data_IF_053139886240
#
_entry.id   IF_053139886240
#
_cell.length_a   1.000
_cell.length_b   1.000
_cell.length_c   1.000
_cell.angle_alpha   90.00
_cell.angle_beta   90.00
_cell.angle_gamma   90.00
#
_symmetry.space_group_name_H-M   'P 1'
#
loop_
_entity.id
_entity.type
_entity.pdbx_description
1 polymer ?
2 non-polymer ?
3 water ?
#
# COMPACT_ATOMS: atom_id res chain seq x y z
N UNK A 4 -35.51 -32.93 -3.88
CA UNK A 4 -34.43 -33.67 -4.50
C UNK A 4 -33.35 -32.76 -5.04
N UNK A 5 -33.14 -32.82 -6.36
CA UNK A 5 -32.12 -31.97 -6.98
C UNK A 5 -32.58 -30.52 -7.07
N UNK A 6 -33.86 -30.30 -7.39
CA UNK A 6 -34.38 -28.94 -7.47
C UNK A 6 -34.37 -28.26 -6.10
N UNK A 7 -34.66 -29.02 -5.04
CA UNK A 7 -34.63 -28.48 -3.68
C UNK A 7 -33.22 -28.04 -3.32
N UNK A 8 -32.23 -28.90 -3.60
CA UNK A 8 -30.85 -28.53 -3.30
C UNK A 8 -30.42 -27.32 -4.11
N UNK A 9 -30.84 -27.26 -5.37
CA UNK A 9 -30.51 -26.10 -6.20
C UNK A 9 -31.08 -24.82 -5.59
N UNK A 10 -32.36 -24.85 -5.20
CA UNK A 10 -32.99 -23.67 -4.60
C UNK A 10 -32.31 -23.27 -3.29
N UNK A 11 -31.96 -24.25 -2.46
CA UNK A 11 -31.28 -23.94 -1.20
C UNK A 11 -29.92 -23.31 -1.46
N UNK A 12 -29.16 -23.86 -2.40
CA UNK A 12 -27.89 -23.28 -2.77
C UNK A 12 -28.08 -21.85 -3.26
N UNK A 13 -29.07 -21.61 -4.11
CA UNK A 13 -29.31 -20.26 -4.61
C UNK A 13 -29.65 -19.29 -3.49
N UNK A 14 -30.41 -19.76 -2.49
CA UNK A 14 -30.75 -18.91 -1.35
C UNK A 14 -29.50 -18.56 -0.55
N UNK A 15 -28.63 -19.55 -0.30
CA UNK A 15 -27.39 -19.27 0.41
C UNK A 15 -26.45 -18.35 -0.37
N UNK A 16 -26.40 -18.52 -1.69
CA UNK A 16 -25.57 -17.65 -2.50
C UNK A 16 -26.09 -16.23 -2.50
N UNK A 17 -27.42 -16.05 -2.53
CA UNK A 17 -27.98 -14.71 -2.41
C UNK A 17 -27.68 -14.09 -1.06
N UNK A 18 -27.68 -14.91 0.00
CA UNK A 18 -27.27 -14.41 1.30
C UNK A 18 -25.85 -13.88 1.28
N UNK A 19 -24.91 -14.71 0.81
CA UNK A 19 -23.52 -14.27 0.71
C UNK A 19 -23.43 -13.03 -0.16
N UNK A 20 -24.28 -12.97 -1.20
CA UNK A 20 -24.25 -11.86 -2.15
C UNK A 20 -24.61 -10.56 -1.46
N UNK A 21 -25.71 -10.54 -0.71
CA UNK A 21 -26.13 -9.29 -0.07
C UNK A 21 -25.16 -8.90 1.05
N UNK A 22 -24.59 -9.88 1.75
CA UNK A 22 -23.58 -9.56 2.76
C UNK A 22 -22.38 -8.87 2.11
N UNK A 23 -21.83 -9.48 1.06
CA UNK A 23 -20.67 -8.89 0.39
C UNK A 23 -21.01 -7.53 -0.19
N UNK A 24 -22.20 -7.41 -0.78
CA UNK A 24 -22.57 -6.14 -1.39
C UNK A 24 -22.71 -5.03 -0.37
N UNK A 25 -23.29 -5.34 0.79
CA UNK A 25 -23.40 -4.30 1.81
C UNK A 25 -22.05 -3.98 2.42
N UNK A 26 -21.14 -4.96 2.51
CA UNK A 26 -19.77 -4.65 2.92
C UNK A 26 -19.11 -3.68 1.95
N UNK A 27 -19.28 -3.93 0.65
CA UNK A 27 -18.72 -3.03 -0.36
C UNK A 27 -19.35 -1.65 -0.24
N UNK A 28 -20.66 -1.61 -0.03
CA UNK A 28 -21.34 -0.33 0.12
C UNK A 28 -20.81 0.44 1.32
N UNK A 29 -20.57 -0.25 2.44
CA UNK A 29 -20.02 0.42 3.62
C UNK A 29 -18.59 0.87 3.38
N UNK A 30 -17.81 0.08 2.63
CA UNK A 30 -16.47 0.51 2.25
C UNK A 30 -16.52 1.82 1.46
N UNK A 31 -17.42 1.87 0.48
CA UNK A 31 -17.60 3.08 -0.32
C UNK A 31 -18.02 4.26 0.55
N UNK A 32 -18.96 4.03 1.47
CA UNK A 32 -19.45 5.12 2.31
C UNK A 32 -18.34 5.63 3.23
N UNK A 33 -17.66 4.73 3.94
CA UNK A 33 -16.59 5.16 4.84
C UNK A 33 -15.47 5.85 4.09
N UNK A 34 -15.10 5.35 2.92
CA UNK A 34 -13.99 5.93 2.19
C UNK A 34 -14.31 7.27 1.56
N UNK A 35 -15.48 7.38 0.93
CA UNK A 35 -15.84 8.61 0.24
C UNK A 35 -15.92 9.78 1.20
N UNK A 36 -16.51 9.57 2.37
CA UNK A 36 -16.66 10.62 3.36
C UNK A 36 -15.46 10.76 4.27
N UNK A 37 -14.42 9.96 4.06
CA UNK A 37 -13.21 10.04 4.86
C UNK A 37 -12.50 11.37 4.64
N UNK A 38 -11.70 11.76 5.62
CA UNK A 38 -10.95 13.00 5.55
C UNK A 38 -9.91 12.95 4.43
N UNK A 39 -9.49 14.13 3.98
CA UNK A 39 -8.54 14.25 2.88
C UNK A 39 -7.58 15.41 3.13
N UNK A 40 -6.86 15.34 4.25
CA UNK A 40 -5.79 16.30 4.53
C UNK A 40 -4.51 15.78 3.92
N UNK A 41 -3.92 16.55 2.99
CA UNK A 41 -2.86 16.07 2.11
C UNK A 41 -1.61 16.93 2.25
N UNK A 42 -0.49 16.29 2.56
CA UNK A 42 0.82 16.93 2.74
C UNK A 42 1.66 16.73 1.49
N UNK A 43 1.47 15.60 0.82
CA UNK A 43 2.18 15.26 -0.40
C UNK A 43 1.19 15.23 -1.57
N UNK A 44 1.72 15.00 -2.76
CA UNK A 44 0.91 14.63 -3.90
C UNK A 44 1.68 13.61 -4.73
N UNK A 45 0.95 12.77 -5.47
CA UNK A 45 1.61 11.64 -6.10
C UNK A 45 2.56 12.08 -7.20
N UNK A 46 2.30 13.21 -7.86
CA UNK A 46 3.20 13.67 -8.91
C UNK A 46 4.54 14.09 -8.33
N UNK A 47 4.53 14.74 -7.17
CA UNK A 47 5.78 15.16 -6.52
C UNK A 47 6.65 13.95 -6.18
N UNK A 48 6.05 12.94 -5.54
CA UNK A 48 6.79 11.73 -5.17
C UNK A 48 7.28 11.01 -6.41
N UNK A 49 6.41 10.87 -7.42
CA UNK A 49 6.79 10.17 -8.64
C UNK A 49 7.95 10.87 -9.34
N UNK A 50 7.88 12.20 -9.49
CA UNK A 50 8.97 12.91 -10.16
C UNK A 50 10.27 12.77 -9.40
N UNK A 51 10.21 12.83 -8.07
CA UNK A 51 11.43 12.70 -7.28
C UNK A 51 12.04 11.30 -7.39
N UNK A 52 11.20 10.27 -7.37
CA UNK A 52 11.71 8.92 -7.52
C UNK A 52 12.23 8.67 -8.93
N UNK A 53 11.51 9.16 -9.94
CA UNK A 53 11.97 8.98 -11.32
C UNK A 53 13.31 9.66 -11.55
N UNK A 54 13.54 10.81 -10.91
CA UNK A 54 14.81 11.50 -11.11
C UNK A 54 15.99 10.64 -10.65
N UNK A 55 15.80 9.86 -9.60
CA UNK A 55 16.90 9.09 -9.02
C UNK A 55 16.84 7.62 -9.39
N UNK A 56 15.95 7.23 -10.31
CA UNK A 56 15.81 5.82 -10.64
C UNK A 56 17.01 5.27 -11.40
N UNK A 57 17.82 6.14 -12.00
CA UNK A 57 19.05 5.69 -12.64
C UNK A 57 20.19 5.41 -11.68
N UNK A 58 20.06 5.83 -10.41
CA UNK A 58 21.10 5.54 -9.43
C UNK A 58 20.91 4.13 -8.88
N UNK A 59 21.95 3.61 -8.22
CA UNK A 59 21.77 2.43 -7.41
C UNK A 59 20.60 2.67 -6.45
N UNK A 60 19.72 1.67 -6.32
CA UNK A 60 18.46 1.94 -5.63
C UNK A 60 18.67 2.33 -4.16
N UNK A 61 19.75 1.90 -3.53
CA UNK A 61 19.95 2.30 -2.14
C UNK A 61 20.45 3.74 -2.04
N UNK A 62 21.27 4.17 -3.02
CA UNK A 62 21.62 5.58 -3.10
C UNK A 62 20.37 6.41 -3.36
N UNK A 63 19.50 5.93 -4.26
CA UNK A 63 18.25 6.62 -4.52
C UNK A 63 17.41 6.72 -3.25
N UNK A 64 17.32 5.63 -2.49
CA UNK A 64 16.60 5.64 -1.22
C UNK A 64 17.06 6.79 -0.35
N UNK A 65 18.38 6.87 -0.12
CA UNK A 65 18.94 7.91 0.74
C UNK A 65 18.63 9.30 0.19
N UNK A 66 18.84 9.52 -1.11
CA UNK A 66 18.63 10.85 -1.67
C UNK A 66 17.16 11.27 -1.59
N UNK A 67 16.26 10.31 -1.78
CA UNK A 67 14.83 10.59 -1.70
C UNK A 67 14.43 10.93 -0.27
N UNK A 68 14.94 10.18 0.71
CA UNK A 68 14.61 10.47 2.11
C UNK A 68 15.10 11.87 2.50
N UNK A 69 16.34 12.20 2.11
CA UNK A 69 16.88 13.52 2.44
C UNK A 69 16.02 14.62 1.82
N UNK A 70 15.66 14.46 0.54
CA UNK A 70 14.85 15.49 -0.11
C UNK A 70 13.47 15.62 0.51
N UNK A 71 12.84 14.48 0.86
CA UNK A 71 11.53 14.53 1.47
C UNK A 71 11.57 15.19 2.84
N UNK A 72 12.63 14.93 3.62
CA UNK A 72 12.79 15.63 4.89
C UNK A 72 12.96 17.14 4.67
N UNK A 73 13.76 17.51 3.66
CA UNK A 73 13.95 18.93 3.37
C UNK A 73 12.64 19.61 3.02
N UNK A 74 11.80 18.96 2.21
CA UNK A 74 10.57 19.58 1.73
C UNK A 74 9.40 19.45 2.69
N UNK A 75 9.38 18.46 3.58
CA UNK A 75 8.27 18.25 4.50
C UNK A 75 8.80 17.97 5.90
N UNK A 76 9.46 18.94 6.52
CA UNK A 76 9.98 18.71 7.87
C UNK A 76 8.85 18.46 8.85
N UNK A 77 9.08 17.55 9.79
CA UNK A 77 8.08 17.17 10.74
C UNK A 77 7.14 16.08 10.27
N UNK A 78 7.31 15.56 9.05
CA UNK A 78 6.41 14.55 8.50
C UNK A 78 7.10 13.26 8.05
N UNK A 79 8.41 13.15 8.26
CA UNK A 79 9.17 11.95 7.90
C UNK A 79 9.81 11.41 9.17
N UNK A 80 9.78 10.09 9.33
CA UNK A 80 10.38 9.46 10.51
C UNK A 80 11.88 9.69 10.57
N UNK A 81 12.41 9.81 11.79
CA UNK A 81 13.83 9.97 12.01
C UNK A 81 14.57 8.67 11.70
N UNK A 82 15.88 8.79 11.49
CA UNK A 82 16.72 7.64 11.15
C UNK A 82 16.51 6.49 12.13
N UNK A 83 16.39 6.81 13.43
CA UNK A 83 16.26 5.79 14.45
C UNK A 83 15.00 4.95 14.29
N UNK A 84 13.99 5.46 13.60
CA UNK A 84 12.71 4.78 13.43
C UNK A 84 12.55 4.18 12.05
N UNK A 85 13.59 4.20 11.23
CA UNK A 85 13.57 3.56 9.92
C UNK A 85 13.92 2.09 10.07
N UNK A 86 13.13 1.22 9.46
CA UNK A 86 13.32 -0.21 9.64
C UNK A 86 12.71 -0.94 8.45
N UNK A 87 13.42 -1.94 7.95
CA UNK A 87 12.86 -2.81 6.91
C UNK A 87 12.01 -3.88 7.57
N UNK A 88 10.75 -3.96 7.18
CA UNK A 88 9.80 -4.89 7.74
C UNK A 88 9.21 -5.70 6.59
N UNK A 89 9.14 -7.02 6.75
CA UNK A 89 8.47 -7.83 5.74
C UNK A 89 6.99 -7.48 5.67
N UNK A 90 6.44 -7.52 4.46
CA UNK A 90 5.02 -7.38 4.20
C UNK A 90 4.56 -8.63 3.47
N UNK A 91 3.67 -9.37 4.09
CA UNK A 91 3.05 -10.54 3.46
C UNK A 91 1.58 -10.23 3.27
N UNK A 92 1.15 -10.13 2.02
CA UNK A 92 -0.23 -9.73 1.78
C UNK A 92 -0.65 -10.22 0.41
N UNK A 93 -1.92 -10.65 0.31
CA UNK A 93 -2.49 -11.09 -0.96
C UNK A 93 -1.75 -12.20 -1.65
N UNK A 94 -0.97 -13.00 -0.91
CA UNK A 94 -0.18 -14.06 -1.52
C UNK A 94 1.22 -13.65 -1.95
N UNK A 95 1.58 -12.37 -1.88
CA UNK A 95 2.96 -11.97 -2.20
C UNK A 95 3.72 -11.62 -0.94
N UNK A 96 5.05 -11.52 -1.10
CA UNK A 96 5.96 -11.20 0.01
C UNK A 96 6.98 -10.16 -0.44
N UNK A 97 6.94 -9.00 0.17
CA UNK A 97 7.97 -7.98 -0.03
C UNK A 97 8.39 -7.41 1.30
N UNK A 98 8.93 -6.20 1.28
CA UNK A 98 9.34 -5.52 2.48
C UNK A 98 9.25 -4.02 2.26
N UNK A 99 9.09 -3.31 3.37
CA UNK A 99 8.84 -1.89 3.33
C UNK A 99 9.70 -1.19 4.36
N UNK A 100 9.95 0.08 4.09
CA UNK A 100 10.51 1.01 5.07
C UNK A 100 9.58 2.20 5.11
N UNK A 101 8.82 2.33 6.19
CA UNK A 101 7.84 3.39 6.30
C UNK A 101 8.54 4.71 6.59
N UNK A 102 8.21 5.75 5.80
CA UNK A 102 8.72 7.09 6.03
C UNK A 102 7.68 8.03 6.60
N UNK A 103 6.41 7.83 6.27
CA UNK A 103 5.37 8.74 6.69
C UNK A 103 4.05 7.98 6.68
N UNK A 104 3.19 8.30 7.65
CA UNK A 104 1.90 7.64 7.68
C UNK A 104 0.96 8.45 8.58
N UNK A 105 -0.26 8.63 8.10
CA UNK A 105 -1.30 9.31 8.84
C UNK A 105 -2.60 8.57 8.57
N UNK A 106 -3.71 9.17 9.02
CA UNK A 106 -5.02 8.64 8.69
C UNK A 106 -5.27 8.66 7.18
N UNK A 107 -4.68 9.60 6.44
CA UNK A 107 -5.06 9.87 5.07
C UNK A 107 -3.95 9.73 4.04
N UNK A 108 -2.69 9.61 4.45
CA UNK A 108 -1.59 9.46 3.52
C UNK A 108 -0.57 8.48 4.10
N UNK A 109 0.25 7.92 3.20
CA UNK A 109 1.48 7.30 3.64
C UNK A 109 2.51 7.40 2.53
N UNK A 110 3.78 7.31 2.92
CA UNK A 110 4.92 7.24 2.01
C UNK A 110 5.85 6.14 2.51
N UNK A 111 6.24 5.23 1.63
CA UNK A 111 7.16 4.21 2.08
C UNK A 111 8.04 3.77 0.91
N UNK A 112 9.18 3.17 1.25
CA UNK A 112 9.98 2.44 0.27
C UNK A 112 9.51 0.99 0.28
N UNK A 113 9.39 0.39 -0.90
CA UNK A 113 8.84 -0.96 -0.97
C UNK A 113 9.56 -1.75 -2.06
N UNK A 114 9.74 -3.04 -1.79
CA UNK A 114 10.24 -3.90 -2.84
C UNK A 114 10.49 -5.31 -2.36
N UNK A 115 11.26 -6.05 -3.14
CA UNK A 115 11.45 -7.45 -2.86
C UNK A 115 12.75 -7.92 -3.49
N UNK A 116 13.38 -8.87 -2.77
CA UNK A 116 14.58 -9.56 -3.24
C UNK A 116 14.28 -10.98 -3.69
N UNK A 117 13.00 -11.37 -3.77
CA UNK A 117 12.57 -12.64 -4.33
C UNK A 117 11.57 -12.36 -5.44
N UNK A 118 11.40 -13.33 -6.34
CA UNK A 118 10.30 -13.27 -7.29
C UNK A 118 9.00 -13.58 -6.58
N UNK A 119 7.99 -12.72 -6.75
CA UNK A 119 6.75 -12.88 -6.01
C UNK A 119 5.61 -12.20 -6.75
N UNK A 120 4.38 -12.54 -6.35
CA UNK A 120 3.21 -11.91 -6.95
C UNK A 120 1.96 -12.38 -6.25
N UNK A 121 0.88 -11.64 -6.54
CA UNK A 121 -0.41 -11.99 -5.96
C UNK A 121 -1.42 -10.88 -6.16
N UNK A 122 -2.34 -10.79 -5.23
CA UNK A 122 -3.45 -9.84 -5.30
C UNK A 122 -3.00 -8.48 -4.78
N UNK A 123 -3.37 -7.42 -5.49
CA UNK A 123 -3.01 -6.07 -5.08
C UNK A 123 -3.76 -5.59 -3.84
N UNK A 124 -4.91 -6.18 -3.56
CA UNK A 124 -5.84 -5.61 -2.60
C UNK A 124 -6.78 -4.64 -3.25
N UNK A 125 -7.94 -4.44 -2.61
CA UNK A 125 -8.98 -3.54 -3.10
C UNK A 125 -9.49 -2.73 -1.91
N UNK A 126 -9.32 -1.42 -1.95
CA UNK A 126 -9.63 -0.56 -0.81
C UNK A 126 -9.80 0.86 -1.30
N UNK A 127 -10.30 1.71 -0.40
CA UNK A 127 -10.53 3.12 -0.74
C UNK A 127 -9.25 3.91 -0.49
N UNK A 128 -8.29 3.74 -1.40
CA UNK A 128 -7.06 4.50 -1.37
C UNK A 128 -6.44 4.42 -2.75
N UNK A 129 -5.82 5.53 -3.17
CA UNK A 129 -5.09 5.58 -4.43
C UNK A 129 -3.61 5.37 -4.13
N UNK A 130 -3.04 4.28 -4.66
CA UNK A 130 -1.65 3.92 -4.41
C UNK A 130 -0.84 4.19 -5.67
N UNK A 131 0.34 4.79 -5.51
CA UNK A 131 1.21 5.00 -6.67
C UNK A 131 2.60 4.49 -6.35
N UNK A 132 3.18 3.73 -7.27
CA UNK A 132 4.51 3.17 -7.10
C UNK A 132 5.40 3.60 -8.25
N UNK A 133 6.54 4.21 -7.95
CA UNK A 133 7.52 4.57 -8.97
C UNK A 133 8.72 3.64 -8.83
N UNK A 134 9.08 2.99 -9.92
CA UNK A 134 10.10 1.94 -9.87
C UNK A 134 11.49 2.56 -9.90
N UNK A 135 12.30 2.20 -8.90
CA UNK A 135 13.71 2.54 -8.93
C UNK A 135 14.51 1.46 -9.63
N UNK A 136 14.19 0.19 -9.36
CA UNK A 136 14.89 -0.93 -9.99
C UNK A 136 13.94 -2.09 -10.17
N UNK A 137 14.25 -2.96 -11.13
CA UNK A 137 13.51 -4.18 -11.37
C UNK A 137 12.35 -4.03 -12.33
N UNK A 138 11.29 -4.82 -12.14
CA UNK A 138 10.14 -4.85 -13.03
C UNK A 138 8.87 -5.06 -12.21
N UNK A 139 7.78 -4.44 -12.68
CA UNK A 139 6.47 -4.50 -12.02
C UNK A 139 5.46 -4.89 -13.10
N UNK A 140 4.96 -6.12 -13.06
CA UNK A 140 3.91 -6.53 -13.98
C UNK A 140 2.57 -6.32 -13.29
N UNK A 141 1.65 -5.66 -14.00
CA UNK A 141 0.32 -5.36 -13.49
C UNK A 141 -0.71 -5.99 -14.43
N UNK A 142 -1.70 -6.69 -13.86
CA UNK A 142 -2.75 -7.36 -14.61
C UNK A 142 -4.08 -6.86 -14.08
N UNK A 143 -4.78 -6.04 -14.87
CA UNK A 143 -5.99 -5.40 -14.41
C UNK A 143 -7.20 -6.32 -14.54
N UNK A 144 -8.18 -6.07 -13.67
CA UNK A 144 -9.43 -6.80 -13.69
C UNK A 144 -10.15 -6.61 -15.02
N UNK A 145 -10.78 -7.67 -15.52
CA UNK A 145 -11.53 -7.60 -16.74
C UNK A 145 -10.74 -7.73 -18.03
N UNK A 146 -9.42 -7.87 -17.95
CA UNK A 146 -8.59 -8.07 -19.13
C UNK A 146 -7.92 -9.44 -19.06
N UNK A 147 -7.49 -9.95 -20.21
CA UNK A 147 -6.72 -11.19 -20.28
C UNK A 147 -5.25 -10.93 -20.57
N UNK A 148 -4.81 -9.68 -20.51
CA UNK A 148 -3.42 -9.35 -20.81
C UNK A 148 -2.91 -8.37 -19.76
N UNK A 149 -1.63 -8.50 -19.45
CA UNK A 149 -0.96 -7.73 -18.42
C UNK A 149 0.11 -6.85 -19.08
N UNK A 150 0.63 -5.92 -18.29
CA UNK A 150 1.63 -4.97 -18.79
C UNK A 150 2.81 -4.95 -17.83
N UNK A 151 4.01 -4.75 -18.35
CA UNK A 151 5.23 -4.72 -17.55
C UNK A 151 5.76 -3.29 -17.51
N UNK A 152 6.15 -2.85 -16.32
CA UNK A 152 6.69 -1.52 -16.10
C UNK A 152 8.11 -1.62 -15.57
N UNK A 153 8.89 -0.60 -15.88
CA UNK A 153 10.35 -0.60 -15.79
C UNK A 153 10.82 0.58 -14.94
N UNK A 154 12.11 0.68 -14.62
CA UNK A 154 12.58 1.80 -13.81
C UNK A 154 12.20 3.16 -14.40
N UNK A 155 11.69 4.04 -13.54
CA UNK A 155 11.22 5.34 -13.94
C UNK A 155 9.74 5.40 -14.23
N UNK A 156 9.08 4.26 -14.41
CA UNK A 156 7.63 4.25 -14.59
C UNK A 156 6.92 4.35 -13.25
N UNK A 157 5.72 4.94 -13.29
CA UNK A 157 4.82 5.00 -12.14
C UNK A 157 3.59 4.17 -12.45
N UNK A 158 3.20 3.30 -11.52
CA UNK A 158 2.00 2.49 -11.63
C UNK A 158 0.99 3.03 -10.63
N UNK A 159 -0.23 3.32 -11.09
CA UNK A 159 -1.28 3.88 -10.26
C UNK A 159 -2.34 2.79 -10.04
N UNK A 160 -2.49 2.37 -8.79
CA UNK A 160 -3.55 1.47 -8.36
C UNK A 160 -4.70 2.36 -7.90
N UNK A 161 -5.74 2.44 -8.74
CA UNK A 161 -6.84 3.38 -8.52
C UNK A 161 -7.75 2.92 -7.38
N UNK A 162 -8.53 3.87 -6.86
CA UNK A 162 -9.45 3.59 -5.77
C UNK A 162 -10.45 2.54 -6.21
N UNK A 163 -10.61 1.49 -5.39
CA UNK A 163 -11.57 0.45 -5.69
C UNK A 163 -11.15 -0.52 -6.77
N UNK A 164 -9.97 -0.32 -7.36
CA UNK A 164 -9.42 -1.19 -8.38
C UNK A 164 -8.79 -2.43 -7.75
N UNK A 165 -8.94 -3.55 -8.43
CA UNK A 165 -8.23 -4.78 -8.07
C UNK A 165 -7.40 -5.21 -9.27
N UNK A 166 -6.15 -5.61 -9.01
CA UNK A 166 -5.23 -6.10 -10.02
C UNK A 166 -4.46 -7.27 -9.42
N UNK A 167 -3.83 -8.03 -10.30
CA UNK A 167 -2.72 -8.89 -9.91
C UNK A 167 -1.43 -8.10 -10.09
N UNK A 168 -0.49 -8.32 -9.18
CA UNK A 168 0.80 -7.63 -9.19
C UNK A 168 1.88 -8.70 -9.14
N UNK A 169 2.98 -8.46 -9.86
CA UNK A 169 4.08 -9.41 -9.82
C UNK A 169 5.40 -8.66 -9.98
N UNK A 170 6.35 -8.97 -9.10
CA UNK A 170 7.64 -8.30 -9.06
C UNK A 170 8.74 -9.33 -9.17
N UNK A 171 9.78 -8.97 -9.91
CA UNK A 171 10.97 -9.79 -10.02
C UNK A 171 11.95 -9.46 -8.89
N UNK A 172 12.82 -10.42 -8.60
CA UNK A 172 13.84 -10.26 -7.57
C UNK A 172 14.66 -9.00 -7.83
N UNK A 173 14.85 -8.19 -6.78
CA UNK A 173 15.59 -6.95 -6.95
C UNK A 173 14.73 -5.80 -7.41
N UNK A 174 13.43 -5.84 -7.14
CA UNK A 174 12.54 -4.75 -7.56
C UNK A 174 12.31 -3.84 -6.36
N UNK A 175 12.63 -2.56 -6.53
CA UNK A 175 12.51 -1.59 -5.46
C UNK A 175 11.87 -0.32 -6.01
N UNK A 176 11.05 0.32 -5.19
CA UNK A 176 10.14 1.37 -5.64
C UNK A 176 9.78 2.28 -4.48
N UNK A 177 9.29 3.47 -4.83
CA UNK A 177 8.85 4.48 -3.89
C UNK A 177 7.33 4.56 -3.99
N UNK A 178 6.64 4.40 -2.87
CA UNK A 178 5.20 4.26 -2.85
C UNK A 178 4.54 5.39 -2.08
N UNK A 179 3.49 5.95 -2.66
CA UNK A 179 2.66 6.96 -2.04
C UNK A 179 1.22 6.48 -2.03
N UNK A 180 0.57 6.60 -0.88
CA UNK A 180 -0.83 6.20 -0.75
C UNK A 180 -1.64 7.36 -0.22
N UNK A 181 -2.87 7.50 -0.74
CA UNK A 181 -3.76 8.59 -0.39
C UNK A 181 -5.18 8.08 -0.34
N UNK A 182 -5.86 8.36 0.76
CA UNK A 182 -7.25 7.95 0.90
C UNK A 182 -7.54 7.60 2.35
N UNK A 183 -8.36 6.57 2.56
CA UNK A 183 -8.71 6.11 3.90
C UNK A 183 -7.75 4.99 4.27
N UNK A 184 -6.60 5.37 4.81
CA UNK A 184 -5.50 4.42 4.97
C UNK A 184 -5.84 3.26 5.90
N UNK A 185 -6.51 3.45 7.04
CA UNK A 185 -6.84 2.29 7.90
C UNK A 185 -7.56 1.17 7.18
N UNK A 186 -8.35 1.48 6.15
CA UNK A 186 -9.08 0.44 5.43
C UNK A 186 -8.17 -0.50 4.65
N UNK A 187 -6.88 -0.20 4.53
CA UNK A 187 -5.93 -1.12 3.92
C UNK A 187 -5.44 -2.18 4.91
N UNK A 188 -5.59 -1.93 6.21
CA UNK A 188 -4.91 -2.74 7.21
C UNK A 188 -5.35 -4.20 7.17
N UNK A 189 -6.64 -4.46 6.97
CA UNK A 189 -7.10 -5.84 6.89
C UNK A 189 -6.39 -6.59 5.78
N UNK A 190 -6.20 -5.93 4.63
CA UNK A 190 -5.45 -6.58 3.56
C UNK A 190 -3.98 -6.71 3.93
N UNK A 191 -3.44 -5.70 4.62
CA UNK A 191 -2.02 -5.65 4.86
C UNK A 191 -1.56 -6.69 5.87
N UNK A 192 -2.46 -7.13 6.74
CA UNK A 192 -2.13 -8.03 7.84
C UNK A 192 -2.68 -9.44 7.68
N UNK A 193 -3.57 -9.67 6.71
CA UNK A 193 -4.31 -10.94 6.67
C UNK A 193 -3.36 -12.13 6.50
N UNK A 194 -2.45 -12.07 5.54
CA UNK A 194 -1.52 -13.19 5.38
C UNK A 194 -0.69 -13.43 6.64
N UNK A 195 -0.45 -12.38 7.44
CA UNK A 195 0.26 -12.61 8.69
C UNK A 195 -0.59 -13.40 9.67
N UNK A 196 -1.88 -13.06 9.77
CA UNK A 196 -2.76 -13.72 10.72
C UNK A 196 -3.07 -15.15 10.28
N UNK A 197 -3.28 -15.36 8.99
CA UNK A 197 -3.85 -16.60 8.50
C UNK A 197 -2.88 -17.44 7.68
N UNK A 198 -1.66 -16.96 7.48
CA UNK A 198 -0.69 -17.73 6.71
C UNK A 198 0.65 -17.81 7.41
N UNK A 199 1.33 -16.67 7.63
CA UNK A 199 2.71 -16.75 8.11
C UNK A 199 2.81 -16.94 9.62
N UNK A 200 1.80 -16.51 10.37
CA UNK A 200 1.82 -16.55 11.84
C UNK A 200 2.98 -15.78 12.43
N UNK A 201 3.51 -14.79 11.71
CA UNK A 201 4.72 -14.08 12.13
C UNK A 201 4.31 -12.89 12.99
N UNK A 202 4.13 -13.13 14.28
CA UNK A 202 3.61 -12.09 15.16
C UNK A 202 4.62 -11.00 15.45
N UNK A 203 5.92 -11.29 15.42
CA UNK A 203 6.91 -10.21 15.56
C UNK A 203 6.83 -9.24 14.40
N UNK A 204 6.55 -9.73 13.18
CA UNK A 204 6.40 -8.82 12.04
C UNK A 204 5.14 -7.98 12.18
N UNK A 205 4.05 -8.57 12.68
CA UNK A 205 2.87 -7.77 13.02
C UNK A 205 3.21 -6.70 14.05
N UNK A 206 3.97 -7.07 15.08
CA UNK A 206 4.41 -6.12 16.09
C UNK A 206 5.13 -4.94 15.45
N UNK A 207 6.11 -5.23 14.59
CA UNK A 207 6.86 -4.19 13.89
C UNK A 207 5.93 -3.29 13.07
N UNK A 208 4.99 -3.91 12.35
CA UNK A 208 4.12 -3.15 11.45
C UNK A 208 3.25 -2.15 12.22
N UNK A 209 2.55 -2.63 13.26
CA UNK A 209 1.71 -1.71 14.04
C UNK A 209 2.58 -0.72 14.81
N UNK A 210 3.80 -1.12 15.17
CA UNK A 210 4.69 -0.21 15.91
C UNK A 210 5.07 0.99 15.05
N UNK A 211 5.51 0.74 13.81
CA UNK A 211 5.92 1.85 12.96
C UNK A 211 4.74 2.71 12.57
N UNK A 212 3.57 2.09 12.30
CA UNK A 212 2.41 2.91 12.01
C UNK A 212 2.11 3.83 13.20
N UNK A 213 2.16 3.30 14.42
CA UNK A 213 1.83 4.13 15.58
C UNK A 213 2.86 5.23 15.77
N UNK A 214 4.13 4.94 15.49
CA UNK A 214 5.14 5.99 15.58
C UNK A 214 4.90 7.08 14.55
N UNK A 215 4.50 6.70 13.33
CA UNK A 215 4.23 7.72 12.31
C UNK A 215 3.03 8.57 12.69
N UNK A 216 1.99 7.96 13.28
CA UNK A 216 0.84 8.73 13.76
C UNK A 216 1.24 9.68 14.88
N UNK A 217 2.07 9.21 15.81
CA UNK A 217 2.53 10.07 16.90
C UNK A 217 3.32 11.25 16.36
N UNK A 218 4.21 11.00 15.40
CA UNK A 218 4.94 12.10 14.76
C UNK A 218 3.97 13.12 14.17
N UNK A 219 2.97 12.64 13.43
CA UNK A 219 2.03 13.58 12.80
C UNK A 219 1.29 14.40 13.85
N UNK A 220 0.81 13.74 14.91
CA UNK A 220 0.13 14.46 15.97
C UNK A 220 1.05 15.49 16.62
N UNK A 221 2.33 15.13 16.82
CA UNK A 221 3.27 16.04 17.46
C UNK A 221 3.49 17.27 16.59
N UNK A 222 3.64 17.06 15.29
CA UNK A 222 3.82 18.19 14.37
C UNK A 222 2.56 19.07 14.34
N UNK A 223 1.39 18.45 14.37
CA UNK A 223 0.14 19.23 14.43
C UNK A 223 0.11 20.09 15.68
N UNK A 224 0.48 19.51 16.82
CA UNK A 224 0.50 20.26 18.08
C UNK A 224 1.49 21.41 18.02
N UNK A 225 2.68 21.18 17.48
CA UNK A 225 3.67 22.25 17.38
C UNK A 225 3.18 23.35 16.45
N UNK A 226 2.49 22.98 15.37
CA UNK A 226 2.00 23.99 14.43
C UNK A 226 0.87 24.81 15.03
N UNK A 227 0.08 24.24 15.93
CA UNK A 227 -0.89 25.07 16.65
C UNK A 227 -0.30 25.75 17.87
N UNK A 228 0.82 25.26 18.39
CA UNK A 228 1.45 25.87 19.56
C UNK A 228 1.43 24.99 20.79
X LIG B 1 2.55 -0.15 6.37
X LIG B 1 2.64 0.30 7.81
X LIG B 1 1.87 1.59 7.94
X LIG B 1 2.21 2.42 8.71
X LIG B 1 0.67 1.81 7.07
X LIG B 1 0.21 0.84 6.30
X LIG B 1 -1.14 1.00 5.63
X LIG B 1 -0.96 0.91 4.12
X LIG B 1 -0.26 -0.39 3.74
X LIG B 1 1.17 -0.36 4.32
X LIG B 1 1.12 -0.32 5.85
X LIG B 1 1.96 -1.55 3.84
X LIG B 1 2.06 -1.64 2.34
X LIG B 1 0.64 -1.63 1.73
X LIG B 1 -0.10 -0.40 2.23
X LIG B 1 -1.44 -0.42 1.44
X LIG B 1 -0.93 -1.01 0.03
X LIG B 1 0.56 -1.39 0.26
X LIG B 1 -0.11 -2.92 2.09
X LIG B 1 0.52 -1.62 6.38
X LIG B 1 0.96 -2.58 -0.65
X LIG B 1 0.13 -3.28 -1.13
X LIG B 1 2.43 -2.83 -0.98
#
# INVERSE_FOLDING_TARGET
GGGGRSVDTMALWLGLRAVLVVAGLAVLLQLIRGWLSSKSYVFNREEIARLAKEHSGLDYEVAFSKIIVELRKKHPGHILQDEDLQWVFVNAGGWMGSMCLLHASLTEYVLLFGTAVDTGGHSGRYWAEISDTILSGTFRQWKEGTTKSEIFYPGDTIVHEVGEATSVQWSSGTWMVEYGRGFIPSTLAFALADTIFSTQDFLTLFYTVKVYSKALLLEASTHLSQLGFFAAA
STR C1 C2 C3 O3 C4 C5 C6 C7 C8 C9 C10 C11 C12 C13 C14 C15 C16 C17 C18 C19 C20 O20 C21
#
